data_IF_565662296355
#
_entry.id   IF_565662296355
#
_cell.length_a   1.000
_cell.length_b   1.000
_cell.length_c   1.000
_cell.angle_alpha   90.00
_cell.angle_beta   90.00
_cell.angle_gamma   90.00
#
_symmetry.space_group_name_H-M   'P 1'
#
loop_
_entity.id
_entity.type
_entity.pdbx_description
1 polymer ?
#
# COMPACT_ATOMS: atom_id res chain seq x y z
N UNK A 1 57.63 12.15 0.17
CA UNK A 1 57.49 11.77 -1.02
C UNK A 1 56.43 10.37 -0.59
N UNK A 2 55.51 10.83 -1.94
CA UNK A 2 54.19 10.03 -1.48
C UNK A 2 53.70 9.13 -2.52
N UNK A 3 53.59 7.44 -2.90
CA UNK A 3 53.54 6.76 -4.07
C UNK A 3 51.66 6.95 -3.81
N UNK A 4 51.51 7.54 -5.38
CA UNK A 4 50.26 7.34 -5.45
C UNK A 4 49.93 6.17 -6.28
N UNK A 5 49.02 5.22 -6.47
CA UNK A 5 49.14 4.25 -7.79
C UNK A 5 48.23 4.30 -8.74
N UNK A 6 48.34 5.01 -9.36
CA UNK A 6 46.96 4.96 -10.46
C UNK A 6 46.56 3.65 -10.84
N UNK A 7 45.07 3.24 -10.05
CA UNK A 7 44.15 2.22 -10.60
C UNK A 7 43.30 2.65 -11.99
N UNK A 8 44.29 1.72 -12.64
CA UNK A 8 43.77 1.68 -14.55
C UNK A 8 41.88 1.44 -14.72
N UNK A 9 41.09 2.13 -15.08
CA UNK A 9 40.03 1.24 -15.33
C UNK A 9 40.01 0.66 -16.22
N UNK A 10 39.14 -0.97 -16.42
CA UNK A 10 38.36 -1.27 -16.78
C UNK A 10 36.77 -1.26 -17.04
N UNK A 11 36.22 0.04 -17.90
CA UNK A 11 34.78 0.17 -17.81
C UNK A 11 33.96 -0.51 -18.80
N UNK A 12 33.02 -1.59 -17.82
CA UNK A 12 32.23 -2.28 -18.20
C UNK A 12 30.66 -1.29 -18.43
N UNK A 13 30.87 -1.20 -19.57
CA UNK A 13 30.29 -0.19 -20.52
C UNK A 13 28.53 -1.29 -20.60
N UNK A 14 27.84 -1.09 -19.11
CA UNK A 14 26.18 -1.69 -19.53
C UNK A 14 25.70 -0.51 -20.01
N UNK A 15 25.39 -1.06 -21.60
CA UNK A 15 23.97 -0.04 -22.16
C UNK A 15 23.30 0.34 -21.37
N UNK A 16 23.34 1.44 -20.62
CA UNK A 16 22.10 2.24 -20.15
C UNK A 16 21.32 2.62 -21.45
N UNK A 17 20.66 1.69 -22.06
CA UNK A 17 19.59 1.99 -23.09
C UNK A 17 17.99 2.62 -22.33
N UNK A 18 18.39 3.90 -22.71
CA UNK A 18 17.14 5.23 -22.54
C UNK A 18 16.16 4.65 -23.83
N UNK A 19 15.85 3.54 -23.28
CA UNK A 19 14.60 3.93 -24.50
C UNK A 19 13.41 3.88 -23.44
N UNK A 20 12.57 5.32 -23.32
CA UNK A 20 11.37 6.19 -23.11
C UNK A 20 10.36 5.14 -23.84
N UNK A 21 9.18 4.57 -23.20
CA UNK A 21 8.15 3.61 -23.82
C UNK A 21 7.18 4.41 -23.67
N UNK A 22 7.10 5.39 -24.58
CA UNK A 22 5.67 6.57 -24.74
C UNK A 22 4.52 5.44 -24.15
N UNK A 23 4.68 5.06 -22.85
CA UNK A 23 3.45 4.45 -22.57
C UNK A 23 2.42 5.41 -22.43
N UNK A 24 1.33 5.27 -23.38
CA UNK A 24 -0.35 5.60 -23.19
C UNK A 24 -0.52 5.17 -21.98
N UNK A 25 -1.04 5.80 -21.09
CA UNK A 25 -1.64 5.26 -19.35
C UNK A 25 -2.90 4.60 -19.63
N UNK A 26 -2.96 3.60 -20.46
CA UNK A 26 -4.29 2.69 -20.42
C UNK A 26 -4.14 2.08 -18.89
N UNK A 27 -5.35 2.08 -18.16
CA UNK A 27 -5.25 1.72 -16.82
C UNK A 27 -5.48 0.44 -17.09
N UNK A 28 -4.21 -0.35 -17.06
CA UNK A 28 -4.52 -2.15 -16.65
C UNK A 28 -5.43 -2.44 -15.28
N UNK A 29 -6.30 -3.13 -15.75
CA UNK A 29 -6.92 -3.63 -14.57
C UNK A 29 -5.85 -4.30 -13.01
N UNK A 30 -6.30 -3.75 -11.84
CA UNK A 30 -5.50 -4.25 -11.31
C UNK A 30 -6.10 -5.86 -10.81
N UNK A 31 -5.31 -6.37 -11.23
CA UNK A 31 -5.26 -8.01 -10.73
C UNK A 31 -4.67 -7.70 -9.73
N UNK A 32 -5.47 -7.92 -8.52
CA UNK A 32 -4.74 -7.90 -7.11
C UNK A 32 -3.88 -9.10 -6.95
N UNK A 33 -2.72 -9.07 -6.80
CA UNK A 33 -2.04 -10.56 -6.09
C UNK A 33 -2.50 -10.52 -4.83
N UNK A 34 -3.32 -11.42 -5.13
CA UNK A 34 -3.67 -11.90 -3.72
C UNK A 34 -2.49 -12.67 -3.17
N UNK A 35 -2.05 -12.29 -2.50
CA UNK A 35 -1.23 -12.84 -1.56
C UNK A 35 -2.43 -13.38 -0.69
N UNK A 36 -2.15 -14.86 -0.70
CA UNK A 36 -3.57 -15.77 0.35
C UNK A 36 -3.08 -15.48 1.73
N UNK A 37 -3.23 -14.18 1.73
CA UNK A 37 -3.57 -14.38 3.63
C UNK A 37 -4.18 -14.97 4.72
N UNK A 38 -3.61 -15.20 5.43
CA UNK A 38 -5.18 -15.90 6.37
C UNK A 38 -5.52 -14.77 6.50
N UNK A 39 -7.32 -15.30 6.92
CA UNK A 39 -8.28 -14.43 7.03
C UNK A 39 -8.32 -13.17 7.81
N UNK A 40 -7.48 -13.46 8.84
CA UNK A 40 -7.03 -12.07 9.84
C UNK A 40 -6.20 -11.44 9.11
N UNK A 41 -5.17 -11.58 8.66
CA UNK A 41 -4.28 -10.63 7.83
C UNK A 41 -4.89 -10.38 6.83
N UNK A 42 -5.68 -10.35 5.88
CA UNK A 42 -6.66 -9.74 4.93
C UNK A 42 -7.11 -8.96 5.34
N UNK A 43 -8.12 -9.71 6.81
CA UNK A 43 -8.77 -8.39 7.56
C UNK A 43 -7.93 -6.94 8.19
N UNK A 44 -7.01 -7.51 8.67
CA UNK A 44 -6.31 -6.29 9.36
C UNK A 44 -5.29 -5.61 7.95
N UNK A 45 -4.99 -6.08 7.25
CA UNK A 45 -4.75 -5.09 5.92
C UNK A 45 -5.84 -4.06 5.43
N UNK A 46 -7.43 -4.87 5.31
CA UNK A 46 -8.28 -4.26 4.95
C UNK A 46 -8.67 -2.64 5.90
N UNK A 47 -8.23 -3.04 6.93
CA UNK A 47 -8.69 -2.49 8.42
C UNK A 47 -8.04 -0.92 8.16
N UNK A 48 -6.55 -1.26 7.96
CA UNK A 48 -5.17 -0.49 7.88
C UNK A 48 -5.67 0.72 6.60
N UNK A 49 -5.99 0.10 5.68
CA UNK A 49 -6.56 0.76 3.88
C UNK A 49 -7.62 1.72 4.32
N UNK A 50 -8.42 1.08 4.74
CA UNK A 50 -9.49 2.06 5.27
C UNK A 50 -9.56 3.67 6.39
N UNK A 51 -8.97 2.91 7.25
CA UNK A 51 -8.56 4.11 7.96
C UNK A 51 -7.57 5.07 7.56
N UNK A 52 -6.15 4.92 6.75
CA UNK A 52 -5.58 5.73 6.35
C UNK A 52 -6.08 6.36 4.61
N UNK A 53 -6.86 5.59 4.09
CA UNK A 53 -8.06 6.10 3.23
C UNK A 53 -8.95 7.35 4.05
N UNK A 54 -9.63 7.10 5.01
CA UNK A 54 -10.38 7.69 5.67
C UNK A 54 -9.55 9.32 6.32
N UNK A 55 -8.42 8.60 6.96
CA UNK A 55 -7.14 10.35 7.31
C UNK A 55 -6.58 10.81 5.75
N UNK A 56 -6.42 10.34 4.94
CA UNK A 56 -6.77 11.11 3.46
C UNK A 56 -7.40 11.94 3.48
N UNK A 57 -8.52 11.63 3.57
CA UNK A 57 -9.73 12.71 3.08
C UNK A 57 -9.87 13.53 3.98
N UNK A 58 -9.45 13.03 5.26
CA UNK A 58 -10.07 14.37 6.70
C UNK A 58 -8.63 15.50 6.58
N UNK A 59 -7.35 15.13 5.94
CA UNK A 59 -6.36 15.80 5.71
C UNK A 59 -6.52 16.87 4.76
N UNK A 60 -7.12 16.08 3.04
CA UNK A 60 -6.48 17.01 1.98
C UNK A 60 -8.38 17.15 1.31
N UNK A 61 -9.09 16.74 1.84
CA UNK A 61 -10.62 17.10 1.39
C UNK A 61 -10.79 18.39 2.37
N UNK A 62 -11.17 19.13 1.98
CA UNK A 62 -12.01 20.82 2.70
C UNK A 62 -13.85 20.37 2.09
N UNK A 63 -14.02 19.47 1.76
CA UNK A 63 -15.40 19.69 1.18
C UNK A 63 -16.41 18.48 2.15
N UNK A 64 -17.80 19.00 2.66
CA UNK A 64 -18.27 18.08 2.88
C UNK A 64 -18.51 16.61 2.33
N UNK A 65 -18.61 16.16 0.91
CA UNK A 65 -18.55 15.21 0.42
C UNK A 65 -17.29 14.25 0.98
N UNK A 66 -16.40 14.82 1.19
CA UNK A 66 -15.03 13.98 1.66
C UNK A 66 -15.24 14.21 2.69
N UNK A 67 -15.45 14.90 3.88
CA UNK A 67 -15.54 14.45 5.22
C UNK A 67 -16.93 12.93 5.33
N UNK A 68 -17.87 13.21 4.46
CA UNK A 68 -18.90 11.87 4.55
C UNK A 68 -18.01 10.91 3.86
N UNK A 69 -17.19 10.86 2.90
CA UNK A 69 -16.59 9.58 2.42
C UNK A 69 -15.18 9.27 3.59
N UNK A 70 -14.60 9.91 4.59
CA UNK A 70 -13.91 9.95 5.50
C UNK A 70 -14.82 9.12 6.52
N UNK A 71 -16.00 9.68 6.67
CA UNK A 71 -16.83 8.90 8.10
C UNK A 71 -17.19 7.58 7.08
N UNK A 72 -17.59 7.15 6.40
CA UNK A 72 -18.38 5.95 6.22
C UNK A 72 -16.74 4.92 5.84
N UNK A 73 -15.60 5.32 5.44
CA UNK A 73 -14.47 4.55 5.52
C UNK A 73 -14.10 4.00 7.15
N UNK A 74 -14.44 5.63 8.12
CA UNK A 74 -14.24 4.65 9.49
C UNK A 74 -15.13 3.38 9.57
N UNK A 75 -16.15 3.72 9.40
CA UNK A 75 -17.28 3.40 10.43
C UNK A 75 -17.19 1.46 9.16
N UNK A 76 -16.93 1.49 8.46
CA UNK A 76 -16.06 0.20 7.48
C UNK A 76 -14.97 -0.49 8.37
N UNK A 77 -14.21 0.45 8.79
CA UNK A 77 -13.05 -0.34 9.73
C UNK A 77 -13.46 -0.65 10.90
N UNK A 78 -14.36 0.13 11.29
CA UNK A 78 -15.05 -0.19 12.67
C UNK A 78 -15.41 -0.98 13.31
N UNK A 79 -16.56 -1.50 12.11
CA UNK A 79 -17.19 -3.03 11.55
C UNK A 79 -17.04 -3.57 11.30
N UNK A 80 -15.16 -3.76 10.67
CA UNK A 80 -14.03 -5.35 10.35
C UNK A 80 -13.40 -5.66 11.69
N UNK A 81 -13.27 -4.26 12.47
CA UNK A 81 -12.95 -4.58 13.82
C UNK A 81 -13.84 -5.09 14.81
N UNK A 82 -15.35 -4.42 14.81
CA UNK A 82 -16.15 -5.41 15.81
C UNK A 82 -16.42 -6.82 15.38
N UNK A 83 -16.28 -7.27 14.34
CA UNK A 83 -16.38 -8.53 13.58
C UNK A 83 -15.38 -9.37 14.18
N UNK A 84 -13.89 -8.94 14.35
CA UNK A 84 -12.53 -9.37 14.75
C UNK A 84 -13.14 -9.74 15.93
N UNK A 85 -13.40 -8.35 16.40
CA UNK A 85 -13.74 -8.97 18.39
C UNK A 85 -14.49 -9.94 18.40
N UNK A 86 -15.16 -10.14 18.05
CA UNK A 86 -16.44 -10.90 18.11
C UNK A 86 -16.10 -12.26 17.78
N UNK A 87 -14.79 -12.28 16.86
CA UNK A 87 -14.61 -14.14 16.24
C UNK A 87 -13.27 -14.63 17.13
N UNK A 88 -13.06 -13.24 17.88
CA UNK A 88 -12.05 -14.01 19.03
C UNK A 88 -13.04 -14.36 20.37
N UNK A 89 -13.34 -13.57 20.74
CA UNK A 89 -14.34 -13.77 22.12
C UNK A 89 -15.10 -15.30 21.86
N UNK A 90 -15.45 -15.61 20.48
CA UNK A 90 -16.17 -17.10 20.11
C UNK A 90 -14.90 -18.03 20.07
N UNK A 91 -13.93 -17.95 19.41
CA UNK A 91 -12.53 -18.48 18.93
C UNK A 91 -12.06 -19.33 20.81
N UNK A 92 -11.86 -18.17 21.56
CA UNK A 92 -10.85 -18.59 22.80
C UNK A 92 -12.12 -19.97 24.05
N UNK A 93 -12.70 -20.11 22.98
CA UNK A 93 -13.83 -20.86 24.51
C UNK A 93 -13.95 -22.47 23.88
N UNK A 94 -12.99 -22.87 23.28
CA UNK A 94 -12.65 -24.11 22.84
C UNK A 94 -11.31 -24.72 23.68
#
# INVERSE_FOLDING_TARGET
>A
MTNVIPLASPRAAHPVQAFAPSHTFKPAPASPVRVAGTPAIERQQAIENALSMALYHVRHGNTLEAMRTATAKAIRAASMLKQACTESAISGRG
#
